data_IF_218622593831
#
_entry.id   IF_218622593831
#
_cell.length_a   1.000
_cell.length_b   1.000
_cell.length_c   1.000
_cell.angle_alpha   90.00
_cell.angle_beta   90.00
_cell.angle_gamma   90.00
#
_symmetry.space_group_name_H-M   'P 1'
#
loop_
_entity.id
_entity.type
_entity.pdbx_description
1 polymer ?
#
# COMPACT_ATOMS: atom_id res chain seq x y z
N UNK A 1 -34.60 22.99 -4.13
CA UNK A 1 -34.70 24.04 -5.03
C UNK A 1 -35.16 24.97 -3.56
N UNK A 2 -33.93 26.21 -4.35
CA UNK A 2 -34.05 27.31 -2.91
C UNK A 2 -35.39 27.67 -2.67
N UNK A 3 -36.23 27.96 -1.86
CA UNK A 3 -37.22 28.05 -1.75
C UNK A 3 -37.33 29.97 -1.64
N UNK A 4 -38.11 30.99 -2.05
CA UNK A 4 -37.90 32.30 -1.77
C UNK A 4 -38.32 33.01 -0.39
N UNK A 5 -38.19 34.27 0.02
CA UNK A 5 -38.66 34.74 0.72
C UNK A 5 -40.05 35.11 0.59
N UNK A 6 -41.09 35.11 1.72
CA UNK A 6 -42.26 35.18 1.51
C UNK A 6 -42.58 36.32 2.34
N UNK A 7 -43.12 37.83 1.64
CA UNK A 7 -43.38 38.94 2.62
C UNK A 7 -44.79 39.78 1.50
N UNK A 8 -45.54 40.20 2.19
CA UNK A 8 -47.10 41.14 1.49
C UNK A 8 -46.13 41.96 0.47
N UNK A 9 -45.38 42.88 1.71
CA UNK A 9 -44.46 43.95 1.23
C UNK A 9 -42.82 43.92 0.93
N UNK A 10 -42.55 42.76 0.63
CA UNK A 10 -41.28 42.23 -0.23
C UNK A 10 -40.61 43.41 -0.67
N UNK A 11 -39.67 44.02 -0.47
CA UNK A 11 -38.75 44.91 -1.15
C UNK A 11 -38.21 44.69 -2.58
N UNK A 12 -38.31 45.51 -3.52
CA UNK A 12 -38.17 45.49 -4.68
C UNK A 12 -36.14 44.62 -4.63
N UNK A 13 -35.63 45.76 -3.87
CA UNK A 13 -34.19 44.98 -3.69
C UNK A 13 -33.68 43.89 -3.03
N UNK A 14 -34.99 43.29 -2.14
CA UNK A 14 -34.53 41.93 -1.13
C UNK A 14 -34.95 41.01 -2.40
N UNK A 15 -35.65 40.89 -3.32
CA UNK A 15 -35.97 40.39 -4.13
C UNK A 15 -34.91 40.06 -5.24
N UNK A 16 -34.19 41.36 -5.21
CA UNK A 16 -33.18 41.26 -6.32
C UNK A 16 -31.43 40.64 -5.57
N UNK A 17 -31.40 40.71 -4.24
CA UNK A 17 -30.52 40.14 -3.57
C UNK A 17 -30.88 38.79 -3.46
N UNK A 18 -32.04 38.14 -3.10
CA UNK A 18 -32.52 36.77 -3.30
C UNK A 18 -31.89 36.37 -4.74
N UNK A 19 -32.54 37.14 -5.94
CA UNK A 19 -32.18 36.45 -7.52
C UNK A 19 -30.55 36.68 -7.52
N UNK A 20 -30.11 37.49 -6.95
CA UNK A 20 -28.64 37.19 -7.12
C UNK A 20 -27.82 36.22 -6.56
N UNK A 21 -28.35 35.84 -4.90
CA UNK A 21 -27.88 34.67 -4.53
C UNK A 21 -28.05 33.51 -4.66
N UNK A 22 -30.11 33.10 -4.92
CA UNK A 22 -30.66 31.66 -5.17
C UNK A 22 -29.42 31.10 -6.53
N UNK A 23 -28.85 31.73 -8.15
CA UNK A 23 -28.45 30.57 -8.18
C UNK A 23 -27.20 29.82 -7.58
N UNK A 24 -26.68 30.75 -7.12
CA UNK A 24 -24.87 30.72 -6.42
C UNK A 24 -24.90 29.03 -5.18
N UNK A 25 -26.32 29.82 -4.72
CA UNK A 25 -26.82 28.57 -3.88
C UNK A 25 -27.20 27.57 -4.17
N UNK A 26 -28.32 27.46 -5.12
CA UNK A 26 -28.75 26.31 -5.58
C UNK A 26 -27.43 25.58 -6.40
N UNK A 27 -26.33 25.96 -7.08
CA UNK A 27 -25.43 25.32 -6.96
C UNK A 27 -24.44 24.67 -6.10
N UNK A 28 -23.95 25.39 -4.95
CA UNK A 28 -24.14 25.16 -3.60
C UNK A 28 -24.12 23.79 -3.23
N UNK A 29 -25.95 23.90 -2.77
CA UNK A 29 -27.14 22.88 -2.61
C UNK A 29 -26.67 21.77 -3.73
N UNK A 30 -26.65 21.93 -4.99
CA UNK A 30 -26.78 20.38 -5.55
C UNK A 30 -25.00 20.21 -5.62
N UNK A 31 -24.31 20.55 -5.50
CA UNK A 31 -22.72 19.97 -4.97
C UNK A 31 -22.56 19.33 -3.25
N UNK A 32 -23.24 20.07 -2.54
CA UNK A 32 -23.33 19.31 -1.18
C UNK A 32 -23.51 18.37 -1.12
N UNK A 33 -23.40 17.23 -0.25
CA UNK A 33 -24.20 15.44 0.28
C UNK A 33 -24.55 16.22 1.78
N UNK A 34 -25.16 14.82 2.07
CA UNK A 34 -25.42 14.40 3.64
C UNK A 34 -25.57 15.45 4.73
N UNK A 35 -25.16 15.46 5.53
CA UNK A 35 -25.02 16.44 6.86
C UNK A 35 -24.47 18.05 6.35
N UNK A 36 -23.71 18.03 5.45
CA UNK A 36 -23.39 19.48 5.01
C UNK A 36 -24.04 20.21 4.42
N UNK A 37 -25.11 19.54 3.11
CA UNK A 37 -26.14 19.52 2.65
C UNK A 37 -26.99 20.62 3.56
N UNK A 38 -27.35 19.63 4.36
CA UNK A 38 -28.64 19.78 5.39
C UNK A 38 -28.10 20.90 6.15
N UNK A 39 -27.25 21.22 6.71
CA UNK A 39 -26.55 22.58 7.12
C UNK A 39 -27.05 24.01 6.30
N UNK A 40 -26.55 23.83 5.10
CA UNK A 40 -26.76 24.97 4.10
C UNK A 40 -28.02 24.99 3.93
N UNK A 41 -29.03 24.59 3.87
CA UNK A 41 -30.15 24.30 4.35
C UNK A 41 -30.88 24.48 4.97
N UNK A 42 -30.75 24.31 6.59
CA UNK A 42 -31.18 25.10 7.59
C UNK A 42 -30.88 26.42 7.60
N UNK A 43 -29.47 26.68 7.19
CA UNK A 43 -29.07 27.83 7.87
C UNK A 43 -29.90 29.08 6.18
N UNK A 44 -30.52 28.45 5.35
CA UNK A 44 -31.06 29.01 3.90
C UNK A 44 -32.45 29.49 4.53
N UNK A 45 -33.08 28.16 5.36
CA UNK A 45 -34.90 27.95 5.64
C UNK A 45 -34.54 29.23 6.51
N UNK A 46 -33.60 29.60 7.74
CA UNK A 46 -33.60 29.97 8.58
C UNK A 46 -33.91 31.63 8.59
N UNK A 47 -32.77 32.07 7.05
CA UNK A 47 -32.33 33.50 7.10
C UNK A 47 -33.78 33.65 6.26
N UNK A 48 -34.08 32.86 5.36
CA UNK A 48 -35.41 33.21 4.84
C UNK A 48 -36.69 33.49 5.76
N UNK A 49 -36.91 32.88 6.54
CA UNK A 49 -37.80 32.93 7.62
C UNK A 49 -38.25 34.43 8.38
N UNK A 50 -36.54 34.91 8.76
CA UNK A 50 -36.50 35.92 9.69
C UNK A 50 -36.55 37.06 8.48
N UNK A 51 -36.36 37.18 7.11
CA UNK A 51 -37.03 37.58 5.96
C UNK A 51 -38.18 37.87 5.53
N UNK A 52 -38.86 36.56 6.01
CA UNK A 52 -40.48 36.36 5.72
C UNK A 52 -41.17 37.19 6.98
N UNK A 53 -40.34 37.48 8.21
CA UNK A 53 -40.79 38.22 9.58
C UNK A 53 -40.93 39.52 9.20
N UNK A 54 -40.14 40.37 8.34
CA UNK A 54 -40.02 41.45 7.79
C UNK A 54 -39.20 42.08 8.33
N UNK A 55 -37.98 41.57 8.43
CA UNK A 55 -36.24 41.76 8.83
C UNK A 55 -35.64 42.15 7.80
N UNK A 56 -36.28 42.42 6.50
CA UNK A 56 -35.46 42.65 5.37
C UNK A 56 -33.98 43.10 5.05
N UNK A 57 -33.54 43.78 6.29
CA UNK A 57 -32.15 44.11 6.17
C UNK A 57 -31.57 42.41 6.39
N UNK A 58 -31.85 41.32 7.01
CA UNK A 58 -31.18 40.40 6.51
C UNK A 58 -31.00 39.74 5.41
N UNK A 59 -31.33 40.35 4.82
CA UNK A 59 -30.93 39.75 3.26
C UNK A 59 -29.10 40.23 2.81
N UNK A 60 -28.93 41.25 3.28
CA UNK A 60 -27.32 41.37 3.58
C UNK A 60 -26.65 40.54 3.71
N UNK A 61 -26.66 39.25 4.70
CA UNK A 61 -26.61 38.01 4.98
C UNK A 61 -26.06 36.88 3.81
N UNK A 62 -26.63 36.98 2.31
CA UNK A 62 -26.71 35.93 1.62
C UNK A 62 -25.49 35.78 1.32
N UNK A 63 -24.62 36.99 1.58
CA UNK A 63 -23.12 37.16 1.08
C UNK A 63 -22.74 36.28 2.69
N UNK A 64 -22.50 36.10 3.48
CA UNK A 64 -22.66 35.39 4.44
C UNK A 64 -22.59 33.66 4.48
N UNK A 65 -24.23 33.85 3.95
CA UNK A 65 -24.84 32.27 3.29
C UNK A 65 -23.60 31.66 2.34
N UNK A 66 -23.42 32.17 1.15
CA UNK A 66 -22.28 31.78 0.08
C UNK A 66 -21.15 31.48 0.75
N UNK A 67 -20.25 32.23 1.17
CA UNK A 67 -19.25 32.10 1.96
C UNK A 67 -19.69 31.37 3.10
N UNK A 68 -20.51 30.58 4.06
CA UNK A 68 -21.03 29.27 4.56
C UNK A 68 -20.88 28.01 3.89
N UNK A 69 -21.69 28.12 2.21
CA UNK A 69 -21.49 27.33 0.94
C UNK A 69 -20.37 26.71 1.09
N UNK A 70 -19.78 27.57 0.24
CA UNK A 70 -17.85 27.64 0.17
C UNK A 70 -17.15 27.21 0.84
N UNK A 71 -17.36 26.87 2.24
CA UNK A 71 -16.39 27.06 3.25
C UNK A 71 -17.17 25.09 3.38
N UNK A 72 -18.02 24.66 3.34
CA UNK A 72 -19.02 23.20 3.81
C UNK A 72 -18.37 22.65 2.47
N UNK A 73 -18.64 23.10 1.35
CA UNK A 73 -17.97 22.20 0.29
C UNK A 73 -16.55 22.12 0.02
N UNK A 74 -15.32 22.91 0.80
CA UNK A 74 -14.18 22.47 0.85
C UNK A 74 -13.92 21.69 2.03
N UNK A 75 -15.10 21.76 3.02
CA UNK A 75 -14.47 20.92 3.87
C UNK A 75 -15.06 19.37 3.69
N UNK A 76 -15.90 19.36 2.81
CA UNK A 76 -16.13 18.01 1.85
C UNK A 76 -15.08 17.33 0.94
N UNK A 77 -14.40 18.36 0.70
CA UNK A 77 -13.49 17.83 -0.73
C UNK A 77 -12.23 17.54 0.33
N UNK A 78 -12.30 18.44 1.33
CA UNK A 78 -11.13 17.64 2.32
C UNK A 78 -11.37 16.09 2.66
N UNK A 79 -12.24 16.24 3.52
CA UNK A 79 -12.42 14.33 3.80
C UNK A 79 -13.08 13.97 2.83
N UNK A 80 -13.28 13.85 1.50
CA UNK A 80 -13.05 13.10 0.53
C UNK A 80 -11.33 12.39 0.24
N UNK A 81 -10.97 13.59 -0.16
CA UNK A 81 -9.44 13.54 -0.63
C UNK A 81 -9.02 12.67 0.65
N UNK A 82 -9.38 12.82 2.10
CA UNK A 82 -8.34 11.89 3.03
C UNK A 82 -8.97 11.03 2.94
N UNK A 83 -10.14 10.47 2.85
CA UNK A 83 -11.14 8.75 3.25
C UNK A 83 -10.04 8.31 1.75
N UNK A 84 -10.23 9.01 -0.09
CA UNK A 84 -9.10 8.46 -0.81
C UNK A 84 -8.01 8.47 -0.40
N UNK A 85 -7.09 9.28 -0.11
CA UNK A 85 -5.83 9.05 0.71
C UNK A 85 -5.78 7.63 1.30
N UNK A 86 -6.73 7.31 2.47
CA UNK A 86 -6.27 6.18 3.42
C UNK A 86 -6.83 5.11 2.31
N UNK A 87 -8.04 4.96 1.46
CA UNK A 87 -7.86 3.65 0.75
C UNK A 87 -7.20 3.95 0.01
N UNK A 88 -6.51 4.28 -0.84
CA UNK A 88 -5.26 4.17 -1.53
C UNK A 88 -4.01 3.89 -0.87
N UNK A 89 -4.06 3.97 0.09
CA UNK A 89 -3.04 3.23 1.17
C UNK A 89 -3.45 2.12 1.75
N UNK A 90 -4.34 1.42 2.13
CA UNK A 90 -4.68 0.33 1.96
C UNK A 90 -4.45 -0.57 0.93
N UNK A 91 -5.05 -0.02 -0.15
CA UNK A 91 -4.77 -0.64 -1.95
C UNK A 91 -3.51 -0.98 -1.93
N UNK A 92 -2.57 -0.12 -1.90
CA UNK A 92 -1.13 -0.11 -2.08
C UNK A 92 -0.73 -1.50 -1.06
N UNK A 93 -0.92 -1.50 0.25
CA UNK A 93 -0.51 -2.37 1.45
C UNK A 93 -1.19 -3.71 0.84
N UNK A 94 -2.49 -3.81 0.49
CA UNK A 94 -2.99 -5.38 0.00
C UNK A 94 -2.59 -6.05 -1.33
N UNK A 95 -2.42 -4.25 -2.13
CA UNK A 95 -1.24 -5.17 -3.19
C UNK A 95 -0.28 -5.74 -3.57
N UNK A 96 0.94 -5.23 -2.00
CA UNK A 96 2.23 -5.35 -1.97
C UNK A 96 2.09 -6.50 -1.27
N UNK A 97 1.22 -6.85 -0.63
CA UNK A 97 0.89 -8.37 0.52
C UNK A 97 0.79 -9.58 -0.71
N UNK A 98 -0.36 -9.26 -1.27
CA UNK A 98 -0.70 -10.19 -2.67
C UNK A 98 0.67 -10.36 -3.60
N UNK A 99 0.76 -9.31 -3.94
CA UNK A 99 2.14 -9.89 -5.20
C UNK A 99 2.97 -10.51 -3.99
N UNK A 100 3.20 -10.44 -2.76
CA UNK A 100 4.46 -11.38 -1.98
C UNK A 100 3.85 -12.97 -2.20
N UNK A 101 2.26 -13.24 -2.03
CA UNK A 101 1.76 -14.17 -1.98
C UNK A 101 1.57 -14.99 -2.90
N UNK A 102 1.82 -14.06 -4.30
CA UNK A 102 2.11 -14.86 -5.59
C UNK A 102 3.21 -15.47 -5.89
N UNK A 103 4.34 -14.52 -5.74
CA UNK A 103 5.77 -14.74 -5.52
C UNK A 103 5.66 -16.19 -4.73
N UNK A 104 5.49 -15.98 -3.50
CA UNK A 104 5.38 -17.52 -3.02
C UNK A 104 4.99 -18.69 -3.12
N UNK A 105 3.86 -18.72 -4.15
CA UNK A 105 2.62 -19.72 -4.61
C UNK A 105 3.31 -21.23 -4.38
N UNK A 106 4.90 -20.94 -4.92
CA UNK A 106 5.23 -22.34 -5.51
C UNK A 106 6.24 -22.69 -4.38
N UNK A 107 6.31 -21.96 -3.06
CA UNK A 107 7.32 -22.32 -2.29
C UNK A 107 6.51 -22.63 -0.60
N UNK A 108 5.07 -21.77 -0.98
CA UNK A 108 4.61 -22.03 0.31
C UNK A 108 3.38 -23.48 -0.05
N UNK A 109 2.87 -24.56 1.42
CA UNK A 109 2.19 -25.42 0.82
C UNK A 109 0.69 -24.62 0.50
N UNK A 110 -0.44 -24.94 -0.49
CA UNK A 110 -1.40 -24.36 -0.94
C UNK A 110 -2.51 -24.49 0.12
N UNK A 111 -2.79 -24.80 1.25
CA UNK A 111 -4.12 -24.91 2.47
C UNK A 111 -3.37 -23.67 3.02
N UNK A 112 -1.92 -23.13 3.02
CA UNK A 112 -1.43 -21.92 3.95
C UNK A 112 -1.47 -20.62 3.22
N UNK A 113 -1.41 -20.81 1.97
CA UNK A 113 -2.14 -20.37 0.97
C UNK A 113 -2.97 -19.63 0.47
N UNK A 114 -4.02 -20.92 0.66
CA UNK A 114 -5.73 -20.21 0.63
C UNK A 114 -6.00 -19.61 1.80
N UNK A 115 -5.59 -19.70 2.88
CA UNK A 115 -5.91 -19.46 4.46
C UNK A 115 -5.53 -17.67 4.27
N UNK A 116 -4.45 -17.75 3.73
CA UNK A 116 -3.53 -16.17 3.72
C UNK A 116 -4.32 -14.95 2.74
N UNK A 117 -4.70 -16.19 1.79
CA UNK A 117 -4.99 -15.42 0.81
C UNK A 117 -6.86 -15.06 0.84
N UNK A 118 -7.65 -15.71 2.05
CA UNK A 118 -8.69 -15.06 2.35
C UNK A 118 -8.60 -14.26 3.29
N UNK A 119 -7.26 -14.53 4.52
CA UNK A 119 -7.56 -13.50 5.50
C UNK A 119 -7.15 -12.26 4.78
N UNK A 120 -6.11 -12.05 4.02
CA UNK A 120 -5.61 -10.67 3.26
C UNK A 120 -7.34 -10.00 2.69
N UNK A 121 -8.23 -11.01 1.84
CA UNK A 121 -9.60 -10.26 1.74
C UNK A 121 -10.11 -9.84 2.44
N UNK A 122 -10.34 -10.62 4.09
CA UNK A 122 -11.21 -10.08 5.36
C UNK A 122 -10.52 -8.75 6.07
N UNK A 123 -8.98 -8.64 6.24
CA UNK A 123 -8.50 -7.29 6.41
C UNK A 123 -9.22 -5.96 6.01
N UNK A 124 -9.57 -5.31 6.95
CA UNK A 124 -10.39 -4.10 6.65
C UNK A 124 -9.75 -2.88 7.16
N UNK A 125 -8.00 -2.68 7.58
CA UNK A 125 -7.21 -1.97 8.28
C UNK A 125 -6.03 -2.57 7.81
N UNK A 126 -4.95 -1.23 7.94
CA UNK A 126 -3.42 -1.71 7.62
C UNK A 126 -2.74 -2.78 8.76
N UNK A 127 -3.28 -2.77 9.91
CA UNK A 127 -2.71 -3.76 10.75
C UNK A 127 -3.32 -4.92 10.25
N UNK A 128 -4.42 -5.15 9.97
CA UNK A 128 -4.67 -6.63 9.54
C UNK A 128 -3.85 -6.68 7.95
N UNK A 129 -3.60 -5.91 7.49
CA UNK A 129 -2.90 -6.59 5.94
C UNK A 129 -1.39 -6.28 6.65
N UNK A 130 -0.48 -5.81 7.29
CA UNK A 130 0.67 -6.37 7.85
C UNK A 130 0.75 -7.48 8.28
N UNK A 131 -0.03 -7.72 9.41
CA UNK A 131 0.14 -9.19 9.99
C UNK A 131 -0.10 -10.08 9.21
N UNK A 132 -0.95 -9.89 8.33
CA UNK A 132 -1.11 -10.75 7.11
C UNK A 132 0.04 -10.89 6.55
N UNK A 133 0.94 -10.23 6.07
CA UNK A 133 2.66 -9.57 5.01
C UNK A 133 3.49 -10.27 6.12
N UNK A 134 3.82 -10.22 7.89
CA UNK A 134 4.45 -10.78 8.60
C UNK A 134 4.12 -12.23 8.27
N UNK A 135 2.51 -12.79 8.72
CA UNK A 135 2.57 -14.44 8.44
C UNK A 135 3.06 -14.91 6.93
N UNK A 136 2.92 -14.08 6.04
CA UNK A 136 3.72 -14.85 4.40
C UNK A 136 5.45 -14.67 4.62
N UNK A 137 5.56 -14.01 5.41
CA UNK A 137 7.36 -13.87 5.26
C UNK A 137 7.53 -15.22 6.47
N UNK A 138 7.13 -14.80 7.55
CA UNK A 138 7.46 -16.52 8.46
C UNK A 138 7.19 -17.79 7.77
N UNK A 139 5.98 -18.12 6.60
CA UNK A 139 5.43 -19.19 6.38
C UNK A 139 6.68 -19.36 5.18
N UNK A 140 7.04 -18.00 4.26
CA UNK A 140 8.55 -18.49 3.63
C UNK A 140 9.49 -18.69 3.87
N UNK A 141 9.59 -18.24 5.03
CA UNK A 141 10.97 -18.84 6.06
C UNK A 141 11.07 -20.01 6.49
N UNK A 142 10.09 -20.32 6.89
CA UNK A 142 9.88 -21.67 7.33
C UNK A 142 9.94 -22.89 5.96
N UNK A 143 9.12 -22.61 4.77
CA UNK A 143 9.44 -23.37 3.92
C UNK A 143 10.97 -23.14 3.22
N UNK A 144 11.72 -21.92 3.04
CA UNK A 144 13.16 -22.33 2.65
C UNK A 144 13.50 -23.64 3.90
N UNK A 145 13.45 -22.79 4.97
CA UNK A 145 14.47 -23.66 6.32
C UNK A 145 14.03 -25.28 5.78
N UNK A 146 12.91 -25.56 5.73
CA UNK A 146 13.21 -27.49 5.05
C UNK A 146 13.46 -27.45 3.62
N UNK A 147 13.42 -26.74 2.62
CA UNK A 147 14.07 -27.22 1.27
C UNK A 147 15.66 -26.78 1.56
N UNK A 148 16.11 -26.49 2.57
CA UNK A 148 17.68 -26.32 2.67
C UNK A 148 17.90 -27.52 3.29
N UNK A 149 17.18 -27.55 4.25
CA UNK A 149 17.52 -28.70 5.32
C UNK A 149 17.53 -30.22 4.25
N UNK A 150 16.32 -30.17 3.61
CA UNK A 150 16.22 -31.76 2.94
C UNK A 150 17.71 -31.09 1.44
N UNK A 151 18.03 -30.42 0.98
CA UNK A 151 19.64 -30.27 -0.14
C UNK A 151 20.41 -30.52 1.14
N UNK A 152 20.95 -30.13 2.42
CA UNK A 152 22.11 -30.15 2.46
C UNK A 152 21.43 -32.34 3.25
N UNK A 153 20.89 -32.71 3.51
CA UNK A 153 20.51 -34.24 3.47
C UNK A 153 21.54 -34.91 2.23
N UNK A 154 20.76 -34.68 1.15
CA UNK A 154 20.99 -34.23 0.03
C UNK A 154 22.24 -34.42 -0.46
N UNK A 155 23.02 -33.61 -0.32
CA UNK A 155 24.77 -32.93 -0.29
C UNK A 155 25.13 -34.02 0.96
N UNK A 156 24.83 -34.42 1.75
CA UNK A 156 25.41 -35.15 2.67
C UNK A 156 25.35 -36.75 2.21
N UNK A 157 24.37 -37.17 1.64
CA UNK A 157 23.81 -38.27 0.24
C UNK A 157 25.14 -38.50 -0.49
N UNK A 158 25.16 -37.49 -1.40
CA UNK A 158 26.04 -37.55 -2.30
C UNK A 158 27.29 -37.42 -2.14
N UNK A 159 27.69 -36.64 -1.45
CA UNK A 159 29.27 -36.76 -0.85
C UNK A 159 29.19 -38.10 0.01
N UNK A 160 28.61 -38.81 0.77
CA UNK A 160 28.97 -39.95 1.04
C UNK A 160 29.18 -41.31 0.40
N UNK A 161 28.20 -40.48 -1.06
CA UNK A 161 28.03 -41.77 -2.03
C UNK A 161 29.78 -41.49 -2.96
N UNK A 162 30.15 -40.69 -3.07
CA UNK A 162 30.87 -40.04 -3.76
C UNK A 162 32.24 -40.89 -3.15
N UNK A 163 32.42 -40.27 -1.83
CA UNK A 163 33.45 -40.77 -0.80
C UNK A 163 33.46 -42.81 -0.48
N UNK A 164 32.63 -43.09 -1.22
CA UNK A 164 32.60 -45.00 -1.06
C UNK A 164 33.09 -45.23 -2.68
N UNK A 165 32.31 -44.90 -3.40
CA UNK A 165 32.57 -44.93 -4.66
C UNK A 165 34.05 -44.23 -5.43
N UNK A 166 34.56 -43.07 -4.46
CA UNK A 166 35.90 -43.05 -4.65
C UNK A 166 36.89 -44.06 -4.21
N UNK A 167 38.20 -44.93 -5.27
CA UNK A 167 38.75 -46.20 -4.96
C UNK A 167 39.45 -45.43 -3.79
N UNK A 168 39.62 -46.24 -2.73
CA UNK A 168 40.77 -45.41 -1.59
C UNK A 168 41.97 -45.71 -1.91
N UNK A 169 41.79 -45.68 -3.32
CA UNK A 169 43.34 -46.07 -3.81
C UNK A 169 44.22 -44.68 -4.48
N UNK A 170 43.49 -43.81 -4.16
CA UNK A 170 44.70 -42.46 -4.44
C UNK A 170 44.80 -41.92 -3.45
N UNK A 171 44.80 -42.49 -1.83
CA UNK A 171 45.02 -42.01 -0.67
C UNK A 171 46.21 -42.21 -0.36
N UNK A 172 47.06 -43.26 -0.93
CA UNK A 172 48.45 -43.66 -0.91
C UNK A 172 49.17 -43.65 -2.20
N UNK A 173 49.11 -42.42 -3.15
CA UNK A 173 49.90 -41.97 -3.76
C UNK A 173 50.95 -41.18 -2.88
N UNK A 174 52.42 -41.23 -3.10
CA UNK A 174 53.20 -40.55 -2.26
C UNK A 174 52.76 -39.13 -2.73
N UNK A 175 53.57 -38.51 -1.96
CA UNK A 175 52.88 -36.94 -2.59
C UNK A 175 53.64 -36.47 -3.46
N UNK A 176 53.07 -36.11 -4.94
CA UNK A 176 53.46 -35.91 -5.94
C UNK A 176 54.81 -35.50 -5.82
N UNK A 177 56.21 -35.16 -6.10
CA UNK A 177 57.45 -34.61 -5.97
C UNK A 177 57.13 -33.43 -6.32
N UNK A 178 57.54 -32.69 -5.89
CA UNK A 178 57.56 -30.79 -5.82
C UNK A 178 57.81 -30.53 -6.84
N UNK A 179 57.41 -29.64 -7.77
CA UNK A 179 58.34 -29.93 -9.61
C UNK A 179 59.42 -28.80 -9.16
N UNK A 180 59.36 -28.12 -7.75
CA UNK A 180 60.44 -27.42 -7.62
C UNK A 180 61.94 -28.40 -7.22
N UNK A 181 61.69 -29.31 -6.32
CA UNK A 181 62.47 -30.58 -6.72
C UNK A 181 63.34 -31.18 -8.14
N UNK A 182 62.10 -31.33 -8.74
CA UNK A 182 62.64 -32.65 -10.14
C UNK A 182 63.36 -31.12 -11.21
N UNK A 183 62.91 -30.05 -11.06
CA UNK A 183 63.72 -28.88 -11.60
C UNK A 183 65.08 -29.07 -10.93
N UNK A 184 65.10 -28.49 -9.89
CA UNK A 184 66.62 -28.69 -8.79
C UNK A 184 67.02 -29.85 -9.15
N UNK A 185 67.24 -31.07 -8.88
CA UNK A 185 67.64 -32.18 -9.93
C UNK A 185 68.24 -32.15 -11.48
N UNK A 186 67.21 -31.82 -12.04
CA UNK A 186 67.73 -31.44 -13.64
C UNK A 186 68.85 -30.64 -13.51
N UNK A 187 68.79 -29.85 -13.07
CA UNK A 187 69.21 -28.46 -12.92
C UNK A 187 71.38 -29.08 -12.48
N UNK A 188 71.13 -29.83 -11.09
CA UNK A 188 72.04 -30.58 -10.63
C UNK A 188 73.10 -31.66 -11.74
N UNK A 189 72.28 -32.18 -12.27
CA UNK A 189 72.20 -33.33 -13.57
C UNK A 189 72.87 -33.17 -15.00
N UNK A 190 72.60 -31.76 -15.27
CA UNK A 190 72.74 -30.92 -16.18
C UNK A 190 74.60 -30.02 -15.59
N UNK A 191 74.52 -29.51 -14.50
CA UNK A 191 75.72 -29.05 -13.80
C UNK A 191 77.02 -30.62 -13.69
N UNK A 192 76.17 -31.35 -13.00
CA UNK A 192 77.07 -32.44 -13.23
C UNK A 192 77.67 -32.97 -14.31
N UNK A 193 76.93 -33.34 -15.28
CA UNK A 193 77.60 -33.69 -16.83
C UNK A 193 78.31 -32.58 -17.80
N UNK A 194 78.41 -31.18 -17.03
CA UNK A 194 79.17 -29.89 -17.65
C UNK A 194 80.29 -30.45 -17.21
N UNK A 195 80.75 -30.90 -16.23
CA UNK A 195 81.88 -30.92 -15.27
C UNK A 195 83.41 -32.15 -15.91
N UNK A 196 83.00 -32.67 -16.84
CA UNK A 196 84.10 -33.17 -17.76
C UNK A 196 84.18 -33.08 -18.94
#
# INVERSE_FOLDING_TARGET
MVAEPEHHHLPAWVRRAFGLARPILADELGSLSGDARGKLEDAIAELNSVISSGKFSQAFRYADLIALGERLLADQRREQAETARVQRTLEAARKRVNDQLRDAATQVPQETWSRLSKSLRSATDLEGISAVGEEVTASLSSARSVQERRREREIHRTRTRIQRSTPRSQTSAPPAEDWVEVLRRLQEEMTAGSAT
#
